data_IF_275847266051
#
_entry.id   IF_275847266051
#
_cell.length_a   1.000
_cell.length_b   1.000
_cell.length_c   1.000
_cell.angle_alpha   90.00
_cell.angle_beta   90.00
_cell.angle_gamma   90.00
#
_symmetry.space_group_name_H-M   'P 1'
#
loop_
_entity.id
_entity.type
_entity.pdbx_description
1 polymer ?
#
# COMPACT_ATOMS: atom_id res chain seq x y z
N UNK A 1 9.56 -19.54 -38.37
CA UNK A 1 9.32 -20.69 -38.76
C UNK A 1 8.96 -20.75 -40.69
N UNK A 2 8.25 -20.06 -41.15
CA UNK A 2 8.29 -19.91 -42.38
C UNK A 2 9.48 -20.44 -43.27
N UNK A 3 10.53 -19.98 -42.91
CA UNK A 3 11.83 -20.22 -43.36
C UNK A 3 12.23 -21.80 -43.51
N UNK A 4 11.96 -22.32 -42.06
CA UNK A 4 12.49 -23.56 -41.94
C UNK A 4 11.62 -24.40 -42.74
N UNK A 5 10.25 -24.70 -43.21
CA UNK A 5 9.51 -25.16 -43.86
C UNK A 5 9.07 -24.86 -44.91
N UNK A 6 9.78 -23.77 -45.46
CA UNK A 6 10.55 -23.34 -47.23
C UNK A 6 11.69 -24.08 -47.76
N UNK A 7 12.67 -24.26 -46.61
CA UNK A 7 14.06 -25.11 -46.52
C UNK A 7 13.73 -26.33 -46.50
N UNK A 8 12.94 -27.20 -45.89
CA UNK A 8 12.10 -28.55 -45.74
C UNK A 8 11.53 -28.63 -46.86
N UNK A 9 10.93 -28.15 -47.84
CA UNK A 9 10.25 -27.99 -48.88
C UNK A 9 11.17 -28.05 -50.36
N UNK A 10 12.25 -27.27 -49.30
CA UNK A 10 12.94 -27.16 -50.55
C UNK A 10 14.01 -28.50 -50.60
N UNK A 11 14.13 -29.09 -49.63
CA UNK A 11 15.09 -30.20 -49.40
C UNK A 11 14.37 -31.51 -50.54
N UNK A 12 13.12 -31.57 -49.80
CA UNK A 12 12.05 -32.56 -50.27
C UNK A 12 12.21 -32.84 -51.62
N UNK A 13 12.00 -31.25 -52.27
CA UNK A 13 11.86 -31.00 -53.59
C UNK A 13 13.19 -31.70 -54.13
N UNK A 14 14.36 -31.02 -53.94
CA UNK A 14 15.63 -31.35 -54.28
C UNK A 14 16.01 -32.78 -54.06
N UNK A 15 15.57 -33.69 -53.09
CA UNK A 15 15.62 -34.89 -52.79
C UNK A 15 14.63 -35.76 -53.78
N UNK A 16 13.69 -35.39 -54.10
CA UNK A 16 12.72 -35.90 -55.29
C UNK A 16 13.66 -35.73 -56.74
N UNK A 17 14.02 -34.82 -57.30
CA UNK A 17 14.77 -34.26 -58.63
C UNK A 17 15.91 -35.29 -58.20
N UNK A 18 16.88 -35.69 -57.34
CA UNK A 18 17.74 -36.17 -57.11
C UNK A 18 17.00 -37.83 -57.31
N UNK A 19 16.34 -38.13 -57.01
CA UNK A 19 15.90 -39.62 -57.16
C UNK A 19 14.94 -39.84 -58.42
N UNK A 20 14.64 -39.00 -58.63
CA UNK A 20 14.35 -38.86 -60.40
C UNK A 20 15.25 -39.31 -61.76
N UNK A 21 16.22 -38.50 -61.30
CA UNK A 21 17.95 -38.42 -61.73
C UNK A 21 18.45 -40.35 -61.53
N UNK A 22 18.00 -40.49 -60.13
CA UNK A 22 18.84 -41.96 -60.37
C UNK A 22 18.23 -43.13 -60.39
N UNK A 23 16.24 -43.14 -60.72
CA UNK A 23 15.37 -43.92 -60.67
C UNK A 23 14.83 -44.04 -62.05
N UNK A 24 15.57 -42.86 -63.51
CA UNK A 24 15.20 -43.03 -64.47
C UNK A 24 13.64 -42.59 -65.16
N UNK A 25 13.24 -41.19 -63.84
CA UNK A 25 12.02 -41.42 -64.49
C UNK A 25 11.38 -40.17 -65.66
N UNK A 26 12.46 -39.96 -66.40
CA UNK A 26 12.61 -39.14 -67.85
C UNK A 26 12.66 -40.60 -68.89
N UNK A 27 11.94 -40.78 -69.70
CA UNK A 27 12.49 -41.44 -70.84
C UNK A 27 13.03 -40.41 -72.44
N UNK A 28 14.14 -41.10 -72.33
CA UNK A 28 14.90 -40.49 -73.06
C UNK A 28 14.93 -41.61 -74.70
N UNK A 29 14.45 -40.87 -75.92
CA UNK A 29 15.05 -41.77 -77.33
C UNK A 29 16.14 -41.78 -77.61
N UNK A 30 16.53 -42.73 -78.03
CA UNK A 30 17.57 -43.57 -78.73
C UNK A 30 18.42 -42.23 -78.85
N UNK A 31 17.79 -41.06 -79.45
CA UNK A 31 19.26 -40.46 -79.98
C UNK A 31 19.90 -39.50 -78.42
N UNK A 32 19.20 -39.87 -77.50
CA UNK A 32 19.31 -38.68 -76.11
C UNK A 32 18.69 -37.45 -75.68
N UNK A 33 17.55 -37.22 -76.69
CA UNK A 33 16.73 -35.95 -76.51
C UNK A 33 15.58 -36.53 -75.75
N UNK A 34 15.00 -35.65 -75.08
CA UNK A 34 14.01 -35.08 -74.35
C UNK A 34 12.87 -35.62 -74.73
N UNK A 35 12.25 -36.77 -75.17
CA UNK A 35 11.14 -37.14 -75.67
C UNK A 35 9.93 -36.90 -74.59
N UNK A 36 9.87 -37.29 -73.30
CA UNK A 36 8.34 -36.97 -72.41
C UNK A 36 9.03 -37.18 -70.72
N UNK A 37 9.00 -36.11 -70.23
CA UNK A 37 8.83 -36.62 -68.87
C UNK A 37 7.14 -36.79 -68.18
N UNK A 38 7.90 -38.37 -67.67
CA UNK A 38 7.10 -39.17 -67.48
C UNK A 38 6.68 -38.10 -66.20
N UNK A 39 5.05 -37.58 -66.52
CA UNK A 39 4.46 -36.88 -64.83
C UNK A 39 3.59 -37.74 -64.66
N UNK A 40 4.00 -38.10 -63.33
CA UNK A 40 3.29 -38.95 -62.52
C UNK A 40 2.84 -38.22 -61.70
N UNK A 41 0.96 -37.91 -61.89
CA UNK A 41 0.06 -36.75 -61.15
C UNK A 41 -0.39 -37.61 -59.33
N UNK A 42 0.53 -39.03 -59.29
CA UNK A 42 0.59 -39.54 -58.17
C UNK A 42 1.12 -38.46 -57.21
N UNK A 43 2.47 -38.72 -57.58
CA UNK A 43 3.90 -37.37 -57.19
C UNK A 43 3.35 -35.80 -56.55
N UNK A 44 2.83 -35.07 -57.77
CA UNK A 44 2.04 -34.04 -57.54
C UNK A 44 1.19 -34.28 -56.54
N UNK A 45 -0.09 -35.38 -56.61
CA UNK A 45 -0.93 -35.12 -55.75
C UNK A 45 -0.49 -35.01 -54.47
N UNK A 46 0.61 -36.09 -54.12
CA UNK A 46 1.32 -36.44 -52.73
C UNK A 46 2.21 -35.33 -52.35
N UNK A 47 2.51 -34.15 -53.13
CA UNK A 47 3.29 -33.03 -52.88
C UNK A 47 2.22 -32.21 -52.35
N UNK A 48 1.05 -32.12 -53.14
CA UNK A 48 0.10 -30.83 -53.18
C UNK A 48 -0.34 -31.40 -51.69
N UNK A 49 -0.55 -32.77 -51.66
CA UNK A 49 -1.44 -33.22 -50.40
C UNK A 49 -0.31 -32.89 -48.77
N UNK A 50 1.38 -33.42 -49.10
CA UNK A 50 2.08 -32.72 -47.76
C UNK A 50 2.38 -31.00 -47.70
N UNK A 51 1.91 -30.51 -48.71
CA UNK A 51 1.95 -28.99 -48.41
C UNK A 51 0.96 -28.67 -48.18
N UNK A 52 -0.65 -29.01 -48.57
CA UNK A 52 -1.36 -28.97 -47.33
C UNK A 52 -1.79 -28.99 -46.13
N UNK A 53 -1.09 -30.76 -45.69
CA UNK A 53 -0.76 -31.05 -44.16
C UNK A 53 0.06 -30.40 -43.61
N UNK A 54 1.06 -29.66 -44.45
CA UNK A 54 2.05 -28.69 -43.77
C UNK A 54 2.42 -27.60 -43.68
N UNK A 55 0.53 -26.97 -44.22
CA UNK A 55 0.29 -25.17 -44.22
C UNK A 55 -0.33 -25.49 -43.25
N UNK A 56 -0.49 -24.26 -42.53
CA UNK A 56 0.23 -22.80 -41.86
C UNK A 56 0.33 -23.27 -40.48
N UNK A 57 0.44 -24.02 -39.80
CA UNK A 57 0.58 -24.64 -38.53
C UNK A 57 1.95 -24.31 -37.89
N UNK A 58 1.28 -23.08 -36.83
CA UNK A 58 2.39 -22.41 -35.48
C UNK A 58 2.33 -23.21 -34.66
N UNK A 59 3.81 -23.42 -33.95
CA UNK A 59 3.38 -24.11 -32.89
C UNK A 59 3.93 -22.62 -31.82
N UNK A 60 2.89 -22.45 -31.10
CA UNK A 60 2.65 -20.91 -29.79
C UNK A 60 2.66 -21.82 -28.33
N UNK A 61 4.16 -21.01 -27.88
CA UNK A 61 4.47 -21.43 -26.43
C UNK A 61 2.90 -20.18 -25.67
N UNK A 62 2.26 -21.08 -24.52
CA UNK A 62 1.47 -20.20 -23.82
C UNK A 62 2.55 -19.89 -22.77
N UNK A 63 2.77 -18.91 -21.95
CA UNK A 63 3.73 -18.86 -20.75
C UNK A 63 3.09 -19.36 -19.62
N UNK A 64 4.01 -19.21 -18.52
CA UNK A 64 3.17 -19.71 -17.30
C UNK A 64 2.43 -18.13 -16.62
N UNK A 65 1.25 -18.16 -16.28
CA UNK A 65 0.62 -16.57 -16.12
C UNK A 65 -0.11 -16.05 -17.16
N UNK A 66 -0.14 -16.63 -18.45
CA UNK A 66 -0.87 -16.20 -19.48
C UNK A 66 -2.10 -17.55 -19.42
N UNK A 67 -3.09 -17.14 -20.19
CA UNK A 67 -4.02 -18.12 -20.39
C UNK A 67 -4.30 -17.49 -22.14
N UNK A 68 -3.94 -19.42 -22.51
CA UNK A 68 -4.27 -18.81 -24.11
C UNK A 68 -5.87 -18.99 -24.83
N UNK A 69 -6.67 -18.06 -25.24
CA UNK A 69 -7.88 -18.62 -25.97
C UNK A 69 -7.49 -18.51 -27.74
N UNK A 70 -8.60 -19.97 -27.77
CA UNK A 70 -8.37 -20.44 -28.91
C UNK A 70 -9.23 -19.92 -30.03
N UNK A 71 -9.67 -19.00 -30.39
CA UNK A 71 -11.08 -18.52 -31.60
C UNK A 71 -10.90 -19.53 -32.49
N UNK A 72 -11.87 -20.32 -33.07
CA UNK A 72 -12.26 -20.85 -34.42
C UNK A 72 -12.34 -19.98 -35.30
N UNK A 73 -11.78 -19.81 -36.77
CA UNK A 73 -12.31 -18.28 -37.48
C UNK A 73 -13.07 -18.73 -38.70
N UNK A 74 -13.30 -20.57 -38.53
CA UNK A 74 -13.68 -21.07 -39.85
C UNK A 74 -14.51 -22.55 -39.12
N UNK A 75 -15.72 -22.37 -39.82
CA UNK A 75 -16.81 -23.60 -39.05
C UNK A 75 -17.89 -22.66 -38.67
N UNK A 76 -18.84 -24.17 -38.12
CA UNK A 76 -19.96 -24.10 -37.19
C UNK A 76 -19.85 -23.15 -35.94
N UNK A 77 -18.82 -23.07 -35.71
CA UNK A 77 -18.28 -23.06 -33.91
C UNK A 77 -16.98 -21.42 -34.49
N UNK A 78 -17.41 -21.07 -35.09
CA UNK A 78 -16.49 -19.88 -35.83
C UNK A 78 -17.23 -18.70 -34.70
N UNK A 79 -16.32 -17.93 -34.36
CA UNK A 79 -16.52 -16.61 -33.74
C UNK A 79 -16.35 -16.86 -31.68
N UNK A 80 -16.68 -15.83 -31.70
CA UNK A 80 -16.99 -15.91 -29.98
C UNK A 80 -17.92 -17.06 -29.09
N UNK A 81 -18.50 -18.33 -30.22
CA UNK A 81 -19.79 -18.88 -29.77
C UNK A 81 -18.67 -20.17 -28.64
N UNK A 82 -17.47 -20.57 -29.64
CA UNK A 82 -16.82 -21.46 -28.74
C UNK A 82 -15.15 -21.00 -28.55
N UNK A 83 -15.22 -20.47 -27.90
CA UNK A 83 -13.90 -19.92 -27.50
C UNK A 83 -12.97 -21.68 -26.46
N UNK A 84 -11.69 -21.74 -26.72
CA UNK A 84 -11.00 -22.94 -26.14
C UNK A 84 -10.26 -22.41 -25.24
N UNK A 85 -9.78 -22.76 -24.12
CA UNK A 85 -8.84 -22.21 -23.61
C UNK A 85 -7.91 -23.85 -23.46
N UNK A 86 -6.51 -22.90 -23.60
CA UNK A 86 -5.40 -23.59 -24.04
C UNK A 86 -3.91 -23.03 -23.25
N UNK A 87 -3.62 -23.98 -22.86
CA UNK A 87 -2.08 -24.04 -21.88
C UNK A 87 -1.15 -24.62 -22.71
N UNK A 88 0.29 -24.13 -22.28
CA UNK A 88 1.51 -24.92 -22.74
C UNK A 88 1.68 -24.22 -24.56
N UNK A 89 2.19 -25.43 -24.73
CA UNK A 89 2.57 -25.81 -26.21
C UNK A 89 1.38 -26.23 -26.77
N UNK A 90 1.05 -25.11 -28.21
CA UNK A 90 -0.51 -25.64 -28.73
C UNK A 90 0.19 -25.37 -30.09
N UNK A 91 -0.13 -26.53 -30.87
CA UNK A 91 0.11 -26.25 -32.66
C UNK A 91 -1.14 -25.69 -32.66
N UNK A 92 -1.68 -25.13 -33.94
CA UNK A 92 -2.33 -24.50 -34.38
C UNK A 92 -2.50 -24.01 -36.26
N UNK A 93 -3.91 -24.00 -36.26
CA UNK A 93 -3.68 -23.41 -38.03
C UNK A 93 -4.06 -22.03 -38.19
N UNK A 94 -3.03 -21.08 -38.45
CA UNK A 94 -3.51 -19.66 -38.56
C UNK A 94 -4.04 -19.14 -39.45
N UNK A 95 -4.88 -20.40 -40.54
CA UNK A 95 -5.63 -20.47 -41.37
C UNK A 95 -7.37 -20.11 -40.78
N UNK A 96 -7.08 -21.00 -39.84
CA UNK A 96 -8.86 -21.73 -39.36
C UNK A 96 -8.88 -21.31 -37.97
N UNK A 97 -8.07 -20.72 -37.21
CA UNK A 97 -7.39 -20.49 -35.69
C UNK A 97 -6.43 -19.54 -35.30
N UNK A 98 -6.77 -18.56 -34.50
CA UNK A 98 -6.01 -17.87 -33.56
C UNK A 98 -6.35 -17.99 -32.51
N UNK A 99 -4.60 -17.68 -31.80
CA UNK A 99 -4.68 -17.71 -29.89
C UNK A 99 -4.32 -16.53 -29.72
N UNK A 100 -5.35 -16.08 -28.77
CA UNK A 100 -4.70 -14.60 -27.45
C UNK A 100 -4.32 -15.16 -26.36
N UNK A 101 -3.64 -14.21 -26.35
CA UNK A 101 -2.75 -14.61 -24.62
C UNK A 101 -3.13 -13.68 -23.47
N UNK A 102 -4.11 -14.20 -22.41
CA UNK A 102 -4.62 -12.77 -21.41
C UNK A 102 -3.42 -13.02 -20.71
N UNK A 103 -2.77 -12.30 -19.59
CA UNK A 103 -2.44 -12.22 -18.61
C UNK A 103 -3.41 -12.23 -17.19
N UNK A 104 -2.87 -13.38 -16.73
CA UNK A 104 -3.62 -13.25 -15.71
C UNK A 104 -3.09 -13.06 -14.37
N UNK A 105 -1.71 -12.55 -14.31
CA UNK A 105 -0.80 -11.74 -13.28
C UNK A 105 -1.65 -10.67 -12.83
N UNK A 106 -1.06 -10.42 -11.27
CA UNK A 106 -1.84 -9.37 -10.91
C UNK A 106 -0.72 -7.82 -11.37
N UNK A 107 -2.05 -7.01 -11.54
CA UNK A 107 -1.24 -5.66 -12.20
C UNK A 107 -1.34 -4.51 -11.86
N UNK A 108 -0.83 -3.31 -11.52
CA UNK A 108 -0.96 -2.19 -10.82
C UNK A 108 -1.16 -1.24 -11.77
N UNK A 109 -2.32 -0.20 -11.81
CA UNK A 109 -3.05 0.56 -12.92
C UNK A 109 -2.81 1.61 -11.68
N UNK A 110 -2.58 3.01 -12.18
CA UNK A 110 -3.38 4.43 -11.85
C UNK A 110 -3.96 5.04 -12.80
N UNK A 111 -4.91 5.50 -12.40
CA UNK A 111 -5.61 6.71 -13.26
C UNK A 111 -5.66 7.95 -12.61
N UNK A 112 -5.76 9.18 -13.56
CA UNK A 112 -5.32 10.01 -13.79
C UNK A 112 -6.21 10.82 -12.73
N UNK A 113 -6.04 12.43 -11.92
CA UNK A 113 -6.24 12.48 -11.65
C UNK A 113 -8.67 13.12 -12.27
N UNK A 114 -9.37 12.62 -11.32
CA UNK A 114 -10.39 12.95 -11.80
C UNK A 114 -11.55 13.78 -10.92
N UNK A 115 -12.14 15.14 -11.23
CA UNK A 115 -12.72 15.43 -10.13
C UNK A 115 -13.92 14.66 -9.55
N UNK A 116 -14.31 14.18 -8.50
CA UNK A 116 -15.64 14.17 -7.82
C UNK A 116 -16.48 14.60 -6.79
N UNK A 117 -17.87 14.73 -6.40
CA UNK A 117 -18.62 15.10 -5.61
C UNK A 117 -18.67 14.53 -4.85
N UNK A 118 -18.06 15.04 -4.08
CA UNK A 118 -18.53 14.51 -2.13
C UNK A 118 -19.92 14.77 -1.78
N UNK A 119 -20.21 14.09 -0.80
CA UNK A 119 -21.60 14.71 -0.17
C UNK A 119 -21.52 16.04 0.39
N UNK A 120 -22.75 16.30 -0.02
CA UNK A 120 -22.85 17.87 0.11
C UNK A 120 -22.21 19.02 -0.70
N UNK A 121 -21.69 18.29 -1.92
CA UNK A 121 -21.47 19.21 -3.21
C UNK A 121 -20.04 19.64 -3.19
N UNK A 122 -19.50 19.32 -2.41
CA UNK A 122 -18.00 19.36 -2.06
C UNK A 122 -17.18 18.33 -3.32
N UNK A 123 -16.26 19.77 -4.27
CA UNK A 123 -15.24 18.83 -5.72
C UNK A 123 -14.46 18.63 -4.53
N UNK A 124 -13.77 17.27 -5.10
CA UNK A 124 -12.70 16.84 -4.32
C UNK A 124 -11.68 16.11 -5.96
N UNK A 125 -10.99 15.82 -6.23
CA UNK A 125 -9.57 15.19 -6.69
C UNK A 125 -9.26 14.06 -6.68
N UNK A 126 -9.57 12.58 -7.55
CA UNK A 126 -9.33 11.65 -6.60
C UNK A 126 -8.17 10.52 -7.59
N UNK A 127 -7.03 10.79 -7.98
CA UNK A 127 -6.56 9.50 -8.12
C UNK A 127 -6.31 8.20 -7.26
N UNK A 128 -6.94 7.10 -8.09
CA UNK A 128 -7.36 5.80 -7.86
C UNK A 128 -6.03 5.20 -8.14
N UNK A 129 -5.32 4.36 -7.48
CA UNK A 129 -4.32 3.75 -8.05
C UNK A 129 -5.15 1.74 -7.22
N UNK A 130 -4.80 1.35 -7.46
CA UNK A 130 -5.08 -0.52 -7.38
C UNK A 130 -4.37 -1.41 -7.58
N UNK A 131 -4.28 -2.85 -7.74
CA UNK A 131 -3.80 -4.31 -7.88
C UNK A 131 -5.04 -4.42 -8.57
N UNK A 132 -5.21 -5.29 -10.14
CA UNK A 132 -6.18 -6.08 -10.35
C UNK A 132 -5.47 -7.06 -11.32
N UNK A 133 -6.37 -8.34 -11.60
CA UNK A 133 -6.27 -9.29 -11.96
C UNK A 133 -7.16 -10.00 -12.65
N UNK A 134 -7.02 -10.51 -13.75
CA UNK A 134 -8.24 -11.18 -15.04
C UNK A 134 -8.67 -12.18 -14.07
N UNK A 135 -9.97 -12.55 -13.90
CA UNK A 135 -10.85 -14.15 -13.35
C UNK A 135 -10.44 -15.29 -14.65
N UNK A 136 -9.55 -16.05 -14.48
CA UNK A 136 -9.44 -17.42 -15.36
C UNK A 136 -10.70 -17.87 -15.48
N UNK A 137 -11.87 -18.09 -15.05
CA UNK A 137 -13.12 -18.58 -15.31
C UNK A 137 -13.65 -18.00 -16.30
N UNK A 138 -13.88 -16.29 -16.05
CA UNK A 138 -13.98 -15.69 -17.13
C UNK A 138 -13.51 -14.75 -17.94
N UNK A 139 -12.40 -15.15 -18.66
CA UNK A 139 -11.61 -14.34 -19.22
C UNK A 139 -11.84 -14.64 -20.83
N UNK A 140 -12.22 -15.92 -21.19
CA UNK A 140 -13.40 -16.06 -22.43
C UNK A 140 -14.28 -15.24 -22.92
N UNK A 141 -15.37 -15.04 -21.53
CA UNK A 141 -16.26 -13.88 -21.30
C UNK A 141 -16.04 -12.97 -21.82
N UNK A 142 -14.89 -12.36 -20.96
CA UNK A 142 -14.29 -11.03 -20.78
C UNK A 142 -13.83 -10.57 -22.65
N UNK A 143 -12.88 -11.46 -23.29
CA UNK A 143 -12.29 -11.53 -24.60
C UNK A 143 -13.75 -10.98 -25.54
N UNK A 144 -14.55 -12.03 -25.24
CA UNK A 144 -15.81 -11.62 -25.95
C UNK A 144 -16.62 -10.87 -26.20
N UNK A 145 -16.74 -9.91 -24.78
CA UNK A 145 -17.33 -9.38 -24.82
C UNK A 145 -16.74 -7.68 -25.16
N UNK A 146 -15.55 -7.63 -24.78
CA UNK A 146 -14.80 -6.61 -25.19
C UNK A 146 -13.26 -6.94 -25.90
N UNK A 147 -13.87 -7.45 -27.09
CA UNK A 147 -12.93 -8.53 -28.10
C UNK A 147 -12.49 -6.41 -29.04
N UNK A 148 -13.23 -5.94 -29.25
CA UNK A 148 -12.91 -4.35 -29.86
C UNK A 148 -11.68 -4.45 -29.38
N UNK A 149 -11.96 -4.14 -28.31
CA UNK A 149 -11.02 -3.00 -27.18
C UNK A 149 -9.61 -3.74 -26.90
N UNK A 150 -9.71 -4.95 -26.95
CA UNK A 150 -9.10 -6.12 -27.03
C UNK A 150 -8.46 -6.48 -28.18
N UNK A 151 -8.49 -6.43 -29.49
CA UNK A 151 -8.09 -6.34 -30.14
C UNK A 151 -6.96 -5.33 -30.57
N UNK A 152 -7.65 -3.96 -30.42
CA UNK A 152 -6.56 -2.88 -30.74
C UNK A 152 -5.30 -2.20 -30.00
N UNK A 153 -5.39 -3.01 -28.86
CA UNK A 153 -4.61 -2.47 -27.79
C UNK A 153 -4.20 -3.66 -26.65
N UNK A 154 -4.53 -4.95 -26.75
CA UNK A 154 -4.35 -6.17 -26.22
C UNK A 154 -5.29 -5.63 -24.52
N UNK A 155 -4.89 -6.19 -23.20
CA UNK A 155 -5.19 -6.17 -22.11
C UNK A 155 -5.61 -4.40 -21.46
N UNK A 156 -4.49 -3.47 -22.36
CA UNK A 156 -4.17 -2.23 -22.09
C UNK A 156 -5.10 -1.45 -22.09
N UNK A 157 -5.93 -1.73 -24.14
CA UNK A 157 -7.01 -1.18 -24.01
C UNK A 157 -8.07 -0.79 -23.36
N UNK A 158 -8.07 -2.39 -22.77
CA UNK A 158 -9.44 -2.91 -21.92
C UNK A 158 -9.24 -1.80 -20.42
N UNK A 159 -8.04 -2.12 -19.54
CA UNK A 159 -7.77 -1.32 -18.67
C UNK A 159 -7.71 0.48 -19.26
N UNK A 160 -7.87 1.06 -19.94
CA UNK A 160 -7.69 2.70 -20.26
C UNK A 160 -9.09 2.78 -20.63
N UNK A 161 -9.88 2.09 -21.37
CA UNK A 161 -11.15 2.03 -21.70
C UNK A 161 -12.25 1.24 -20.73
N UNK A 162 -12.78 0.53 -20.71
CA UNK A 162 -13.84 -0.08 -19.92
C UNK A 162 -13.41 0.13 -18.78
N UNK A 163 -12.51 -0.59 -18.30
CA UNK A 163 -11.94 -0.69 -16.77
C UNK A 163 -11.88 0.47 -16.10
N UNK A 164 -11.57 1.50 -16.83
CA UNK A 164 -11.62 3.21 -16.17
C UNK A 164 -12.70 3.54 -15.77
N UNK A 165 -13.58 3.50 -16.66
CA UNK A 165 -15.31 4.11 -16.65
C UNK A 165 -15.97 3.15 -15.49
N UNK A 166 -15.71 2.05 -14.98
CA UNK A 166 -16.43 1.30 -14.39
C UNK A 166 -15.53 2.07 -12.69
N UNK A 167 -13.97 2.00 -12.88
CA UNK A 167 -14.11 2.12 -11.37
C UNK A 167 -14.01 3.48 -11.47
N UNK A 168 -13.80 4.39 -12.27
CA UNK A 168 -14.39 6.12 -11.99
C UNK A 168 -15.69 5.62 -11.45
N UNK A 169 -16.44 5.80 -12.46
CA UNK A 169 -18.22 5.42 -11.81
C UNK A 169 -18.27 4.70 -10.23
N UNK A 170 -17.71 3.93 -10.20
CA UNK A 170 -17.73 3.41 -8.68
C UNK A 170 -16.68 4.23 -7.51
N UNK A 171 -15.71 5.25 -7.96
CA UNK A 171 -14.82 6.42 -6.88
C UNK A 171 -16.56 7.24 -6.46
N UNK A 172 -16.73 7.89 -7.97
CA UNK A 172 -17.92 8.39 -8.02
C UNK A 172 -19.49 8.44 -7.02
N UNK A 173 -19.29 7.28 -7.17
CA UNK A 173 -20.62 6.64 -6.53
C UNK A 173 -20.57 6.49 -4.80
N UNK A 174 -19.35 6.13 -4.48
CA UNK A 174 -18.88 5.73 -3.22
C UNK A 174 -19.02 7.66 -2.52
N UNK A 175 -18.15 7.93 -3.59
CA UNK A 175 -17.19 9.73 -2.97
C UNK A 175 -18.83 10.53 -2.75
N UNK A 176 -19.99 10.28 -3.50
CA UNK A 176 -21.15 11.36 -3.01
C UNK A 176 -22.17 10.68 -1.96
N UNK A 177 -21.52 9.44 -1.80
CA UNK A 177 -22.04 9.09 -0.20
C UNK A 177 -21.20 9.19 0.94
N UNK A 178 -20.40 9.98 0.95
CA UNK A 178 -19.11 9.92 1.79
C UNK A 178 -19.03 11.98 2.14
N UNK A 179 -19.18 12.22 3.46
CA UNK A 179 -18.97 13.77 3.62
C UNK A 179 -17.58 13.77 3.65
N UNK A 180 -16.83 15.11 3.45
CA UNK A 180 -15.44 14.94 2.80
C UNK A 180 -14.26 15.11 4.27
N UNK A 181 -15.28 15.43 5.21
CA UNK A 181 -14.47 15.71 6.47
C UNK A 181 -14.04 13.89 6.63
N UNK A 182 -15.18 12.84 6.92
CA UNK A 182 -14.79 11.51 7.03
C UNK A 182 -14.10 10.49 5.51
N UNK A 183 -14.04 11.51 4.57
CA UNK A 183 -13.75 10.88 3.73
C UNK A 183 -11.65 11.02 3.47
N UNK A 184 -11.61 12.34 4.57
CA UNK A 184 -9.89 12.05 5.04
C UNK A 184 -9.36 11.69 6.30
N UNK A 185 -10.56 11.34 7.25
CA UNK A 185 -10.27 11.33 8.56
C UNK A 185 -10.45 9.50 8.83
N UNK A 186 -11.42 8.78 7.84
CA UNK A 186 -11.55 7.50 7.44
C UNK A 186 -11.13 7.05 6.03
N UNK A 187 -10.41 7.34 5.70
CA UNK A 187 -9.68 7.04 4.82
C UNK A 187 -9.68 5.17 4.66
N UNK A 188 -9.25 4.51 5.64
CA UNK A 188 -8.89 3.42 5.06
C UNK A 188 -11.05 2.63 4.40
N UNK A 189 -11.88 2.85 5.53
CA UNK A 189 -13.15 2.78 5.24
C UNK A 189 -13.89 3.41 4.19
N UNK A 190 -13.04 4.48 3.58
CA UNK A 190 -13.51 5.03 2.21
C UNK A 190 -13.04 3.89 1.15
N UNK A 191 -11.39 4.00 1.13
CA UNK A 191 -10.83 3.00 0.50
C UNK A 191 -11.64 1.26 0.12
N UNK A 192 -12.04 0.57 1.40
CA UNK A 192 -12.60 -0.50 1.63
C UNK A 192 -13.89 -0.44 1.05
N UNK A 193 -15.28 0.10 0.81
CA UNK A 193 -15.89 1.07 0.00
C UNK A 193 -16.33 1.17 -1.22
N UNK A 194 -15.02 1.99 -1.68
CA UNK A 194 -14.60 1.88 -3.36
C UNK A 194 -14.02 0.38 -3.89
N UNK A 195 -13.37 -0.29 -3.25
CA UNK A 195 -12.96 -1.52 -3.72
C UNK A 195 -14.55 -2.76 -3.92
N UNK A 196 -15.02 -2.51 -2.65
CA UNK A 196 -16.82 -3.33 -2.51
C UNK A 196 -17.01 -2.95 -3.95
N UNK A 197 -17.65 -1.61 -4.24
CA UNK A 197 -18.43 -1.00 -5.39
C UNK A 197 -17.71 -1.41 -6.54
N UNK A 198 -16.27 -1.29 -7.06
CA UNK A 198 -15.42 -1.62 -7.79
C UNK A 198 -15.97 -3.29 -8.23
N UNK A 199 -15.92 -3.92 -7.22
CA UNK A 199 -15.57 -5.59 -7.34
C UNK A 199 -17.48 -5.93 -7.67
N UNK A 200 -18.32 -5.28 -7.62
CA UNK A 200 -19.31 -5.28 -7.93
C UNK A 200 -19.92 -4.88 -9.04
N UNK A 201 -19.26 -3.99 -9.60
CA UNK A 201 -18.79 -3.58 -11.38
C UNK A 201 -18.76 -4.43 -11.99
N UNK A 202 -17.28 -4.83 -12.07
CA UNK A 202 -16.33 -5.37 -12.91
C UNK A 202 -16.04 -6.58 -12.36
N UNK A 203 -16.53 -7.04 -11.39
CA UNK A 203 -15.93 -8.43 -10.49
C UNK A 203 -16.33 -9.48 -11.05
N UNK A 204 -17.11 -9.44 -12.22
CA UNK A 204 -17.22 -10.64 -13.36
C UNK A 204 -16.35 -11.14 -13.93
N UNK A 205 -15.44 -9.90 -14.34
CA UNK A 205 -14.13 -10.43 -14.79
C UNK A 205 -12.55 -10.30 -14.48
N UNK A 206 -13.27 -9.30 -13.55
CA UNK A 206 -11.65 -9.12 -12.55
C UNK A 206 -11.73 -8.76 -11.26
N UNK A 207 -10.97 -9.12 -10.71
CA UNK A 207 -10.60 -9.14 -9.02
C UNK A 207 -9.92 -7.36 -9.11
N UNK A 208 -10.79 -6.53 -7.92
CA UNK A 208 -9.67 -5.11 -7.55
C UNK A 208 -9.56 -5.52 -6.04
N UNK A 209 -8.23 -5.16 -5.71
CA UNK A 209 -7.87 -5.27 -4.49
C UNK A 209 -6.53 -4.15 -4.01
N UNK A 210 -6.59 -3.94 -3.27
CA UNK A 210 -5.49 -2.76 -2.78
C UNK A 210 -5.61 -1.42 -3.11
N UNK A 211 -6.99 -1.08 -3.46
CA UNK A 211 -7.42 -0.02 -3.70
C UNK A 211 -6.26 1.69 -3.09
N UNK A 212 -6.28 2.50 -3.51
CA UNK A 212 -5.79 3.39 -2.65
C UNK A 212 -5.61 4.83 -3.43
N UNK A 213 -6.36 5.79 -2.67
CA UNK A 213 -6.87 7.02 -3.20
C UNK A 213 -5.99 8.08 -2.81
N UNK A 214 -5.83 8.88 -3.87
CA UNK A 214 -4.70 10.31 -3.51
C UNK A 214 -5.78 11.28 -3.99
N UNK A 215 -6.16 11.59 -2.66
CA UNK A 215 -7.08 12.98 -2.67
C UNK A 215 -6.66 14.28 -2.41
N UNK A 216 -7.38 15.11 -3.15
CA UNK A 216 -6.81 16.12 -3.09
C UNK A 216 -7.75 17.28 -3.01
N UNK A 217 -8.16 17.83 -2.06
CA UNK A 217 -9.39 18.91 -1.95
C UNK A 217 -9.02 20.29 -2.41
N UNK A 218 -10.08 21.43 -2.94
CA UNK A 218 -9.72 22.48 -3.40
C UNK A 218 -9.43 23.26 -2.39
N UNK A 219 -8.34 23.93 -2.75
CA UNK A 219 -7.83 25.26 -1.86
C UNK A 219 -8.54 25.61 -0.97
N UNK A 220 -9.86 26.14 -1.28
CA UNK A 220 -10.60 27.09 -0.09
C UNK A 220 -11.24 25.49 1.29
N UNK A 221 -11.44 24.32 0.63
CA UNK A 221 -11.18 23.31 1.74
C UNK A 221 -10.35 23.22 2.91
N UNK A 222 -8.84 23.35 1.82
CA UNK A 222 -7.72 23.21 2.42
C UNK A 222 -7.20 23.83 3.71
N UNK A 223 -7.70 25.36 3.61
CA UNK A 223 -7.86 26.67 4.16
C UNK A 223 -8.77 25.57 5.57
N UNK A 224 -9.76 25.62 5.40
CA UNK A 224 -11.05 25.52 6.63
C UNK A 224 -10.36 24.36 6.96
N UNK A 225 -9.85 23.59 6.74
CA UNK A 225 -9.45 22.13 7.27
C UNK A 225 -7.80 22.58 8.24
N UNK A 226 -7.18 23.70 7.49
CA UNK A 226 -5.89 23.84 8.30
C UNK A 226 -6.14 25.41 9.65
N UNK A 227 -7.18 25.53 9.27
CA UNK A 227 -7.77 26.63 10.52
C UNK A 227 -9.03 25.39 11.29
N UNK A 228 -9.46 24.80 11.06
CA UNK A 228 -10.37 24.02 12.18
C UNK A 228 -9.06 22.90 13.07
N UNK A 229 -8.11 22.50 12.17
CA UNK A 229 -7.05 21.70 12.77
C UNK A 229 -6.15 22.89 13.58
N UNK A 230 -5.45 23.77 13.48
CA UNK A 230 -5.21 24.91 14.22
C UNK A 230 -6.17 24.92 15.69
N UNK A 231 -7.88 25.62 15.23
CA UNK A 231 -8.58 25.48 16.72
C UNK A 231 -8.65 24.59 17.71
N UNK A 232 -8.55 23.41 17.28
CA UNK A 232 -8.37 21.87 17.83
C UNK A 232 -6.60 22.11 18.42
N UNK A 233 -5.95 22.60 17.89
CA UNK A 233 -4.21 22.17 18.50
C UNK A 233 -4.39 23.55 19.21
N UNK A 234 -4.91 24.65 19.56
CA UNK A 234 -4.75 25.53 19.82
C UNK A 234 -5.62 25.22 21.50
N UNK A 235 -6.74 24.55 21.00
CA UNK A 235 -7.92 23.84 22.41
C UNK A 235 -6.79 23.34 23.27
N UNK A 236 -6.12 22.18 22.70
CA UNK A 236 -5.20 21.13 23.14
C UNK A 236 -4.32 21.97 23.90
N UNK A 237 -3.22 22.71 23.22
CA UNK A 237 -2.50 23.19 24.07
C UNK A 237 -3.01 24.51 24.99
N UNK A 238 -3.92 24.82 25.16
CA UNK A 238 -4.41 25.86 25.75
C UNK A 238 -5.33 25.31 27.41
N UNK A 239 -5.58 23.58 27.48
CA UNK A 239 -5.98 22.84 27.96
C UNK A 239 -4.64 21.94 28.27
N UNK A 240 -3.62 21.89 28.04
CA UNK A 240 -2.48 21.70 28.72
C UNK A 240 -1.53 22.00 29.93
N UNK A 241 -1.88 23.77 29.42
CA UNK A 241 -1.05 24.47 29.31
C UNK A 241 -1.76 25.03 30.91
N UNK A 242 -3.24 25.40 31.01
CA UNK A 242 -4.23 25.14 32.06
C UNK A 242 -3.74 23.75 33.17
N UNK A 243 -3.80 22.55 32.89
CA UNK A 243 -3.29 21.76 33.59
C UNK A 243 -1.96 21.69 34.04
N UNK A 244 -0.83 22.29 33.53
CA UNK A 244 0.65 22.01 33.58
C UNK A 244 0.18 22.93 35.26
N UNK A 245 -0.36 24.78 34.53
CA UNK A 245 -0.48 25.58 35.88
C UNK A 245 -1.02 25.43 37.38
N UNK A 246 -2.61 24.58 37.08
CA UNK A 246 -2.76 23.80 38.60
C UNK A 246 -1.48 22.80 38.61
N UNK A 247 -0.86 21.84 38.11
CA UNK A 247 -0.21 20.96 38.51
C UNK A 247 1.04 22.20 39.14
N UNK A 248 1.54 23.17 39.02
CA UNK A 248 2.39 23.67 39.41
C UNK A 248 2.02 24.60 40.85
N UNK A 249 0.84 24.91 40.96
CA UNK A 249 0.30 25.57 42.05
C UNK A 249 -0.12 24.37 42.94
N UNK A 250 -0.37 23.33 42.74
CA UNK A 250 -0.80 22.18 43.84
C UNK A 250 1.20 21.93 44.54
N UNK A 251 1.80 21.85 43.38
CA UNK A 251 3.09 21.58 43.48
C UNK A 251 3.99 22.86 44.91
N UNK A 252 3.73 23.58 43.95
CA UNK A 252 3.93 25.12 45.05
C UNK A 252 3.31 25.10 46.42
N UNK A 253 1.84 25.02 46.71
CA UNK A 253 1.33 24.35 48.41
C UNK A 253 1.86 23.31 48.84
N UNK A 254 2.03 22.35 48.06
CA UNK A 254 2.60 20.91 48.73
C UNK A 254 3.98 21.37 49.39
N UNK A 255 5.10 22.32 48.46
CA UNK A 255 6.52 22.63 49.22
C UNK A 255 6.23 23.56 50.58
N UNK A 256 5.18 24.38 49.99
CA UNK A 256 4.94 25.65 51.16
C UNK A 256 4.38 24.87 52.39
N UNK A 257 3.28 23.97 52.38
CA UNK A 257 3.19 23.26 53.72
C UNK A 257 4.40 21.90 54.31
N UNK A 258 4.98 21.58 53.45
CA UNK A 258 6.68 21.16 53.70
C UNK A 258 7.42 21.91 54.23
N UNK A 259 7.18 22.75 54.07
CA UNK A 259 8.50 23.90 54.59
C UNK A 259 8.37 24.38 56.12
N UNK A 260 6.44 24.69 56.37
CA UNK A 260 5.85 24.98 57.17
C UNK A 260 6.06 24.08 58.39
N UNK A 261 5.57 22.46 57.95
CA UNK A 261 5.71 21.87 58.73
C UNK A 261 7.18 21.26 59.09
N UNK A 262 8.30 21.82 58.58
CA UNK A 262 9.95 21.18 58.84
C UNK A 262 9.79 22.50 59.56
N UNK A 263 9.73 23.71 59.70
CA UNK A 263 10.16 24.54 60.93
C UNK A 263 9.12 24.68 61.85
N UNK A 264 7.99 23.98 61.73
CA UNK A 264 7.07 23.78 63.00
C UNK A 264 7.96 23.00 64.06
N UNK A 265 8.49 21.32 63.02
CA UNK A 265 8.54 20.14 64.07
C UNK A 265 10.24 20.64 64.48
N UNK A 266 11.14 21.51 64.02
CA UNK A 266 12.17 22.19 64.46
C UNK A 266 11.97 22.91 65.41
N UNK A 267 10.93 23.96 65.41
CA UNK A 267 10.81 24.92 66.84
C UNK A 267 10.16 23.66 68.27
N UNK A 268 9.13 22.83 67.65
CA UNK A 268 8.40 21.61 68.45
C UNK A 268 9.88 21.10 69.06
N UNK A 269 11.02 20.46 68.21
CA UNK A 269 11.79 19.46 68.94
C UNK A 269 13.05 20.72 69.64
N UNK A 270 13.36 21.84 69.21
CA UNK A 270 14.44 22.88 70.55
C UNK A 270 13.56 23.26 71.51
N UNK A 271 11.85 23.83 71.53
CA UNK A 271 11.25 24.10 72.57
C UNK A 271 11.35 22.33 73.50
N UNK A 272 11.29 21.15 72.89
CA UNK A 272 11.22 19.93 73.80
C UNK A 272 12.72 19.55 74.63
N UNK A 273 13.88 20.22 73.73
CA UNK A 273 15.15 19.63 74.16
C UNK A 273 15.59 20.71 75.17
N UNK A 274 15.13 22.43 75.25
CA UNK A 274 15.17 23.42 76.25
C UNK A 274 14.34 22.72 77.34
N UNK A 275 13.25 22.72 77.33
CA UNK A 275 12.26 21.84 78.50
C UNK A 275 13.16 20.72 79.52
N UNK A 276 13.67 19.85 78.16
CA UNK A 276 14.53 18.47 79.31
C UNK A 276 16.14 19.41 79.53
N UNK A 277 16.53 20.08 79.01
CA UNK A 277 17.60 21.06 80.01
C UNK A 277 17.63 21.96 80.75
N UNK A 278 16.17 22.45 80.76
CA UNK A 278 15.46 22.97 82.31
C UNK A 278 15.47 21.86 83.33
N UNK A 279 14.90 20.90 82.92
CA UNK A 279 14.40 19.84 83.80
C UNK A 279 15.88 19.47 84.46
N UNK A 280 17.06 19.21 83.89
CA UNK A 280 18.23 18.33 84.39
C UNK A 280 19.13 19.51 84.54
N UNK A 281 18.92 20.66 84.95
CA UNK A 281 19.75 21.83 85.23
C UNK A 281 19.37 21.98 86.88
N UNK A 282 19.56 21.33 87.54
CA UNK A 282 20.12 21.50 89.14
C UNK A 282 20.89 23.11 89.21
N UNK A 283 20.30 23.35 90.21
CA UNK A 283 20.92 25.30 90.76
C UNK A 283 22.45 24.93 90.72
N UNK A 284 22.71 23.54 91.19
CA UNK A 284 24.08 23.94 91.62
C UNK A 284 24.85 23.71 90.26
N UNK A 285 24.25 23.36 89.27
CA UNK A 285 25.24 23.08 87.52
C UNK A 285 25.11 24.00 87.01
N UNK A 286 23.92 25.17 87.57
CA UNK A 286 24.14 26.58 86.95
C UNK A 286 25.18 27.21 87.28
N UNK A 287 25.51 26.92 88.73
CA UNK A 287 26.13 28.29 89.47
C UNK A 287 27.62 27.49 88.85
N UNK A 288 27.72 26.22 88.69
CA UNK A 288 29.32 25.49 87.99
C UNK A 288 29.57 26.12 86.83
N UNK A 289 28.63 26.36 85.86
CA UNK A 289 28.44 27.05 84.72
C UNK A 289 29.11 28.71 84.46
N UNK A 290 28.18 29.42 85.28
CA UNK A 290 29.12 30.62 86.28
C UNK A 290 29.82 31.06 86.64
N UNK A 291 30.90 29.74 87.26
CA UNK A 291 31.84 29.74 87.76
C UNK A 291 33.21 29.52 87.09
N UNK A 292 32.67 28.81 85.89
CA UNK A 292 33.60 27.82 85.65
C UNK A 292 33.25 29.15 83.66
N UNK A 293 32.81 29.72 83.94
CA UNK A 293 32.73 30.63 82.65
C UNK A 293 33.31 32.05 82.66
N UNK A 294 33.47 32.24 84.56
CA UNK A 294 33.83 33.67 84.83
C UNK A 294 35.39 34.01 84.50
N UNK A 295 35.71 35.17 83.73
CA UNK A 295 37.30 35.33 83.82
C UNK A 295 37.82 35.76 85.06
N UNK A 296 37.22 35.54 86.42
CA UNK A 296 38.38 35.96 87.31
C UNK A 296 38.10 37.40 87.59
N UNK A 297 37.69 38.48 86.60
CA UNK A 297 37.28 40.14 87.24
C UNK A 297 35.68 40.36 87.24
N UNK A 298 35.99 41.40 88.46
CA UNK A 298 34.63 41.86 88.66
C UNK A 298 34.13 43.03 88.32
N UNK A 299 32.95 42.59 88.26
CA UNK A 299 32.24 43.91 86.65
C UNK A 299 32.35 45.49 87.99
N UNK A 300 33.00 46.41 86.76
CA UNK A 300 33.78 47.25 87.29
C UNK A 300 32.76 48.68 87.12
N UNK A 301 31.40 48.35 86.65
CA UNK A 301 30.28 49.20 86.96
C UNK A 301 29.09 48.15 87.72
N UNK A 302 28.69 49.14 88.99
CA UNK A 302 27.74 48.84 89.55
C UNK A 302 26.35 49.52 88.79
N UNK A 303 25.88 48.74 87.90
CA UNK A 303 24.19 49.63 87.71
C UNK A 303 23.27 49.30 88.59
N UNK A 304 23.14 50.15 89.56
CA UNK A 304 22.42 49.79 90.92
C UNK A 304 20.98 48.88 90.27
N UNK A 305 20.42 48.38 91.47
CA UNK A 305 19.88 46.44 91.21
C UNK A 305 20.02 45.52 90.50
N UNK A 306 21.42 46.03 89.91
CA UNK A 306 21.29 44.26 89.70
C UNK A 306 22.16 43.30 90.78
N UNK A 307 21.25 41.96 90.92
CA UNK A 307 21.92 41.62 91.68
C UNK A 307 23.14 40.92 91.16
N UNK A 308 24.09 40.66 91.69
CA UNK A 308 25.65 40.38 91.89
C UNK A 308 25.70 38.75 91.51
N UNK A 309 26.33 38.65 89.97
CA UNK A 309 25.96 37.13 89.45
C UNK A 309 26.90 35.56 90.15
N UNK A 310 27.36 36.11 91.14
CA UNK A 310 27.78 35.28 92.83
C UNK A 310 27.30 36.35 94.08
N UNK A 311 26.26 34.90 94.46
CA UNK A 311 26.02 35.01 95.99
C UNK A 311 27.43 34.87 96.59
N UNK A 312 28.23 35.61 97.48
CA UNK A 312 29.35 35.60 98.33
C UNK A 312 29.12 35.23 99.81
N UNK A 313 27.95 35.43 100.45
CA UNK A 313 27.35 34.89 101.44
C UNK A 313 27.33 33.38 101.55
N UNK A 314 28.62 33.13 102.58
CA UNK A 314 28.88 31.87 103.22
C UNK A 314 29.00 31.89 104.35
N UNK A 315 27.87 31.36 105.24
CA UNK A 315 27.82 30.67 106.56
C UNK A 315 28.02 29.57 106.40
#
# INVERSE_FOLDING_TARGET
MITIILTVLFLLAFGAMWAQKKFNFIERDADGHFQKVVYKPILVAVLALLFIILQPYEMKKIEAGYQGLLVDLVGDSRGASTIKEVSGWKIYNTWTEEIHQIPLDQRTIRYEKQAVIAKGGFPCDISPSFNHSVKRSTSADMFTNLRTSYRTGGLEAVEQGWLEIAILGAVSDVANKWVIDDIFNNRSGFEAAIVVEANKRVGKWFTISQLRTNIQPPASIVESIKAKAKAVQDAITSESQAKAATADAQRKIALAKGDSATVVIAASSEAAALKLKQRELTALYVEYIKASKWDGKLPTTNLGNATPMINLNRD
#
